data_IF_494143873402
#
_entry.id   IF_494143873402
#
_cell.length_a   1.000
_cell.length_b   1.000
_cell.length_c   1.000
_cell.angle_alpha   90.00
_cell.angle_beta   90.00
_cell.angle_gamma   90.00
#
_symmetry.space_group_name_H-M   'P 1'
#
loop_
_entity.id
_entity.type
_entity.pdbx_description
1 polymer ?
#
# COMPACT_ATOMS: atom_id res chain seq x y z
N UNK A 1 -14.58 29.02 -89.35
CA UNK A 1 -13.91 28.47 -88.20
C UNK A 1 -15.38 29.01 -87.73
N UNK A 2 -15.94 27.95 -87.00
CA UNK A 2 -17.65 27.95 -86.38
C UNK A 2 -17.30 28.56 -84.84
N UNK A 3 -18.72 29.10 -84.48
CA UNK A 3 -19.38 28.82 -83.02
C UNK A 3 -18.95 28.61 -82.04
N UNK A 4 -19.48 29.60 -80.76
CA UNK A 4 -20.62 30.25 -79.99
C UNK A 4 -20.81 30.67 -78.88
N UNK A 5 -21.78 32.01 -79.14
CA UNK A 5 -22.16 32.29 -78.15
C UNK A 5 -22.65 31.51 -76.80
N UNK A 6 -22.00 31.53 -75.69
CA UNK A 6 -22.55 30.87 -74.85
C UNK A 6 -23.98 31.57 -74.02
N UNK A 7 -25.20 31.93 -74.21
CA UNK A 7 -26.53 32.14 -74.06
C UNK A 7 -26.36 31.76 -72.52
N UNK A 8 -26.49 31.50 -71.47
CA UNK A 8 -27.48 31.17 -70.68
C UNK A 8 -28.49 31.83 -70.40
N UNK A 9 -29.86 30.63 -70.42
CA UNK A 9 -31.17 31.04 -70.37
C UNK A 9 -31.53 31.24 -68.82
N UNK A 10 -32.02 32.63 -68.97
CA UNK A 10 -33.20 32.69 -68.08
C UNK A 10 -34.12 31.76 -67.42
N UNK A 11 -34.29 31.86 -65.61
CA UNK A 11 -35.06 30.96 -65.07
C UNK A 11 -34.66 29.63 -64.78
N UNK A 12 -33.50 29.53 -64.51
CA UNK A 12 -33.49 28.47 -63.00
C UNK A 12 -33.85 28.62 -61.60
N UNK A 13 -34.84 28.53 -61.78
CA UNK A 13 -34.91 28.85 -59.61
C UNK A 13 -33.96 28.16 -59.18
N UNK A 14 -33.09 29.00 -58.38
CA UNK A 14 -32.24 28.74 -57.10
C UNK A 14 -33.39 28.19 -56.07
N UNK A 15 -33.00 26.69 -55.62
CA UNK A 15 -34.40 26.44 -54.96
C UNK A 15 -34.51 24.85 -55.68
N UNK A 16 -32.92 24.27 -54.91
CA UNK A 16 -33.07 22.34 -55.13
C UNK A 16 -33.58 21.79 -53.93
N UNK A 17 -34.79 21.05 -53.93
CA UNK A 17 -35.61 20.22 -52.99
C UNK A 17 -34.78 19.27 -51.86
N UNK A 18 -33.15 20.25 -51.59
CA UNK A 18 -33.04 19.62 -50.30
C UNK A 18 -32.98 20.75 -49.46
N UNK A 19 -34.26 21.54 -49.06
CA UNK A 19 -34.48 22.10 -47.94
C UNK A 19 -35.45 21.58 -46.79
N UNK A 20 -34.06 20.81 -45.61
CA UNK A 20 -34.80 20.67 -44.36
C UNK A 20 -35.24 22.08 -43.70
N UNK A 21 -36.08 22.68 -44.33
CA UNK A 21 -37.01 23.59 -43.49
C UNK A 21 -37.89 22.81 -42.61
N UNK A 22 -37.54 22.71 -41.60
CA UNK A 22 -38.52 21.51 -40.36
C UNK A 22 -38.05 20.60 -40.22
N UNK A 23 -36.93 20.22 -39.68
CA UNK A 23 -36.93 19.79 -38.22
C UNK A 23 -37.37 20.79 -37.08
N UNK A 24 -38.38 19.99 -35.96
CA UNK A 24 -38.25 20.60 -35.16
C UNK A 24 -37.09 20.08 -34.27
N UNK A 25 -36.35 21.59 -34.61
CA UNK A 25 -34.90 21.65 -33.70
C UNK A 25 -35.11 21.58 -31.94
N UNK A 26 -34.66 20.19 -31.78
CA UNK A 26 -34.61 19.77 -30.48
C UNK A 26 -34.30 21.32 -29.43
N UNK A 27 -35.61 21.35 -29.31
CA UNK A 27 -35.87 22.21 -27.77
C UNK A 27 -35.32 21.86 -26.75
N UNK A 28 -34.83 21.57 -26.11
CA UNK A 28 -34.35 21.46 -24.54
C UNK A 28 -34.10 20.30 -23.89
N UNK A 29 -33.56 19.10 -24.86
CA UNK A 29 -32.75 18.40 -23.88
C UNK A 29 -31.47 18.91 -24.25
N UNK A 30 -31.09 19.29 -23.03
CA UNK A 30 -29.55 19.59 -22.77
C UNK A 30 -29.56 18.00 -22.26
N UNK A 31 -28.03 17.30 -23.29
CA UNK A 31 -27.60 16.21 -23.06
C UNK A 31 -27.11 16.10 -21.80
N UNK A 32 -27.11 15.80 -20.59
CA UNK A 32 -27.01 15.89 -19.00
C UNK A 32 -25.21 15.51 -19.63
N UNK A 33 -24.42 16.26 -18.94
CA UNK A 33 -23.06 16.26 -18.94
C UNK A 33 -22.74 14.58 -18.12
N UNK A 34 -22.31 13.83 -18.70
CA UNK A 34 -22.44 12.22 -18.23
C UNK A 34 -21.38 12.66 -16.28
N UNK A 35 -20.83 13.67 -16.45
CA UNK A 35 -20.37 13.90 -15.06
C UNK A 35 -21.41 14.30 -14.06
N UNK A 36 -22.43 15.00 -14.23
CA UNK A 36 -23.66 15.14 -13.17
C UNK A 36 -24.42 13.97 -13.10
N UNK A 37 -24.32 12.60 -13.77
CA UNK A 37 -24.98 12.05 -13.55
C UNK A 37 -24.77 11.43 -11.49
N UNK A 38 -25.84 11.23 -11.12
CA UNK A 38 -25.85 10.77 -9.55
C UNK A 38 -25.40 9.35 -9.81
N UNK A 39 -24.96 8.69 -8.98
CA UNK A 39 -24.26 7.44 -8.51
C UNK A 39 -25.46 6.87 -7.95
N UNK A 40 -25.52 5.75 -8.30
CA UNK A 40 -26.99 5.13 -7.30
C UNK A 40 -26.45 3.52 -7.02
N UNK A 41 -26.52 3.30 -5.83
CA UNK A 41 -25.52 1.99 -5.65
C UNK A 41 -26.67 1.40 -4.47
N UNK A 42 -27.40 0.52 -3.68
CA UNK A 42 -27.92 0.12 -2.69
C UNK A 42 -27.32 0.03 -1.56
N UNK A 43 -27.74 0.57 -0.31
CA UNK A 43 -26.62 -0.04 0.86
C UNK A 43 -26.60 -1.46 0.75
N UNK A 44 -24.75 -1.54 1.04
CA UNK A 44 -24.47 -2.61 1.12
C UNK A 44 -23.92 -3.60 -0.04
N UNK A 45 -23.89 -2.99 -1.00
CA UNK A 45 -23.42 -3.48 -2.41
C UNK A 45 -22.49 -2.59 -2.70
N UNK A 46 -21.82 -2.83 -3.83
CA UNK A 46 -20.54 -2.41 -4.56
C UNK A 46 -21.22 -2.45 -5.69
N UNK A 47 -20.22 -1.16 -7.01
CA UNK A 47 -19.95 -1.54 -8.05
C UNK A 47 -18.83 -0.94 -8.60
N UNK A 48 -18.79 -1.93 -9.96
CA UNK A 48 -17.20 -1.31 -10.34
C UNK A 48 -17.50 -0.38 -12.11
N UNK A 49 -16.71 0.56 -11.38
CA UNK A 49 -16.73 1.72 -12.68
C UNK A 49 -15.54 1.59 -13.39
N UNK A 50 -15.35 1.08 -14.29
CA UNK A 50 -14.24 0.75 -15.47
C UNK A 50 -14.06 1.65 -16.09
N UNK A 51 -15.12 2.82 -16.72
CA UNK A 51 -15.13 4.13 -17.52
C UNK A 51 -14.86 5.19 -16.70
N UNK A 52 -14.49 5.19 -15.68
CA UNK A 52 -13.66 5.63 -14.42
C UNK A 52 -12.40 5.57 -13.89
N UNK A 53 -11.33 4.26 -14.31
CA UNK A 53 -10.50 3.85 -14.50
C UNK A 53 -9.65 3.77 -15.58
N UNK A 54 -8.77 4.33 -15.92
CA UNK A 54 -7.51 4.97 -16.87
C UNK A 54 -6.85 3.30 -17.32
N UNK A 55 -6.74 2.72 -16.46
CA UNK A 55 -5.92 0.81 -16.83
C UNK A 55 -4.60 1.13 -16.69
N UNK A 56 -3.82 2.19 -16.43
CA UNK A 56 -2.97 2.77 -16.15
C UNK A 56 -2.05 3.00 -14.51
N UNK A 57 -2.99 4.09 -14.14
CA UNK A 57 -2.86 4.38 -12.85
C UNK A 57 -3.73 3.60 -11.82
N UNK A 58 -4.60 4.14 -12.30
CA UNK A 58 -5.99 3.37 -11.68
C UNK A 58 -6.83 2.07 -12.44
N UNK A 59 -6.45 0.53 -11.84
CA UNK A 59 -6.67 -0.42 -13.22
C UNK A 59 -8.02 -0.77 -12.65
N UNK A 60 -8.47 -0.43 -11.43
CA UNK A 60 -10.22 -1.02 -11.02
C UNK A 60 -10.24 0.12 -9.77
N UNK A 61 -11.62 0.82 -10.10
CA UNK A 61 -12.17 1.83 -9.59
C UNK A 61 -13.82 0.95 -9.03
N UNK A 62 -13.27 0.91 -7.86
CA UNK A 62 -15.11 0.00 -7.32
C UNK A 62 -15.61 0.91 -5.88
N UNK A 63 -16.90 1.13 -6.13
CA UNK A 63 -17.76 1.71 -5.55
C UNK A 63 -18.64 1.14 -4.32
N UNK A 64 -18.52 1.37 -3.28
CA UNK A 64 -19.76 0.47 -2.47
C UNK A 64 -20.36 1.87 -1.34
N UNK A 65 -21.33 1.10 -1.06
CA UNK A 65 -22.34 2.04 -0.18
C UNK A 65 -22.62 1.63 1.10
N UNK A 66 -22.27 2.16 1.76
CA UNK A 66 -22.04 1.21 3.62
C UNK A 66 -23.61 0.98 3.82
N UNK A 67 -23.78 0.28 4.68
CA UNK A 67 -24.49 -0.62 4.93
C UNK A 67 -25.67 -0.12 6.06
N UNK A 68 -24.73 1.33 7.31
CA UNK A 68 -24.75 1.18 8.47
C UNK A 68 -24.98 2.93 7.92
N UNK A 69 -24.46 3.31 7.07
CA UNK A 69 -24.53 5.11 6.84
C UNK A 69 -25.09 4.80 5.42
N UNK A 70 -26.44 5.01 5.24
CA UNK A 70 -26.40 4.94 3.19
C UNK A 70 -26.30 6.34 2.51
N UNK A 71 -25.90 7.44 3.28
CA UNK A 71 -24.90 8.66 3.18
C UNK A 71 -23.84 8.69 2.58
N UNK A 72 -23.06 7.56 3.37
CA UNK A 72 -22.00 7.07 3.54
C UNK A 72 -21.25 6.33 1.96
N UNK A 73 -20.72 6.94 0.80
CA UNK A 73 -19.95 5.98 0.25
C UNK A 73 -18.70 5.64 0.31
N UNK A 74 -17.92 4.42 0.07
CA UNK A 74 -16.70 3.96 -0.09
C UNK A 74 -16.08 4.00 -1.54
N UNK A 75 -15.06 4.72 -2.01
CA UNK A 75 -14.32 5.14 -3.04
C UNK A 75 -12.95 4.01 -2.93
N UNK A 76 -13.21 3.60 -3.67
CA UNK A 76 -11.93 2.16 -4.05
C UNK A 76 -10.76 2.17 -5.07
N UNK A 77 -10.04 3.31 -5.58
CA UNK A 77 -9.59 2.76 -6.38
C UNK A 77 -7.82 1.97 -5.88
N UNK A 78 -7.59 1.08 -6.94
CA UNK A 78 -6.61 -0.25 -6.43
C UNK A 78 -5.78 -0.36 -8.37
N UNK A 79 -4.88 -0.62 -7.63
CA UNK A 79 -3.70 -0.92 -8.73
C UNK A 79 -3.12 -2.25 -8.45
N UNK A 80 -2.38 -2.77 -9.33
CA UNK A 80 -1.36 -3.97 -9.30
C UNK A 80 -0.15 -3.06 -9.03
N UNK A 81 0.56 -3.93 -7.85
CA UNK A 81 1.93 -3.93 -8.01
C UNK A 81 2.83 -5.22 -7.99
N UNK A 82 3.76 -5.05 -8.82
CA UNK A 82 4.65 -6.00 -9.01
C UNK A 82 6.07 -6.11 -8.00
N UNK A 83 5.70 -6.64 -6.88
CA UNK A 83 6.85 -6.43 -5.90
C UNK A 83 8.10 -7.55 -6.09
N UNK A 84 8.28 -8.25 -6.97
CA UNK A 84 8.99 -9.29 -7.61
C UNK A 84 10.37 -8.13 -8.69
N UNK A 85 9.87 -7.19 -9.35
CA UNK A 85 10.21 -6.08 -10.24
C UNK A 85 10.57 -5.03 -9.60
N UNK A 86 9.95 -4.58 -8.23
CA UNK A 86 10.55 -3.69 -7.24
C UNK A 86 12.05 -4.34 -6.43
N UNK A 87 11.86 -5.29 -6.28
CA UNK A 87 13.38 -6.49 -5.43
C UNK A 87 13.85 -6.32 -5.98
N UNK A 88 13.34 -6.95 -7.95
CA UNK A 88 14.71 -7.22 -8.92
C UNK A 88 15.51 -5.89 -9.25
N UNK A 89 14.93 -4.79 -8.85
CA UNK A 89 15.85 -3.68 -9.63
C UNK A 89 16.77 -3.20 -8.50
N UNK A 90 16.62 -3.67 -7.05
CA UNK A 90 17.30 -3.29 -6.13
C UNK A 90 18.39 -4.36 -5.77
N UNK A 91 18.03 -5.74 -5.44
CA UNK A 91 18.79 -6.30 -5.77
C UNK A 91 18.31 -7.27 -7.03
N UNK A 92 19.42 -7.28 -8.02
CA UNK A 92 19.58 -8.07 -9.19
C UNK A 92 19.87 -9.48 -9.08
N UNK A 93 20.80 -9.76 -7.86
CA UNK A 93 21.56 -10.74 -8.11
C UNK A 93 20.68 -12.06 -7.50
N UNK A 94 19.61 -11.23 -6.61
CA UNK A 94 18.82 -12.58 -6.00
C UNK A 94 17.92 -13.41 -7.32
N UNK A 95 18.23 -15.02 -7.06
CA UNK A 95 17.14 -15.74 -7.66
C UNK A 95 15.77 -15.01 -7.32
N UNK A 96 14.92 -15.73 -8.53
CA UNK A 96 13.02 -15.82 -8.09
C UNK A 96 12.92 -16.03 -6.88
N UNK A 97 13.20 -17.51 -6.66
CA UNK A 97 12.90 -18.66 -5.15
C UNK A 97 13.62 -17.31 -3.95
N UNK A 98 14.73 -16.73 -4.07
CA UNK A 98 15.51 -15.80 -3.07
C UNK A 98 14.26 -14.47 -2.63
N UNK A 99 13.96 -14.23 -3.97
CA UNK A 99 12.78 -12.91 -4.06
C UNK A 99 11.57 -13.54 -3.33
N UNK A 100 11.11 -14.37 -3.72
CA UNK A 100 10.09 -14.72 -3.11
C UNK A 100 10.38 -14.73 -1.33
N UNK A 101 11.26 -15.75 -0.90
CA UNK A 101 11.60 -15.84 0.64
C UNK A 101 11.58 -14.66 1.18
N UNK A 102 12.07 -13.56 0.42
CA UNK A 102 12.72 -12.03 0.73
C UNK A 102 11.40 -11.91 0.88
N UNK A 103 10.34 -11.98 0.46
CA UNK A 103 9.53 -10.93 0.48
C UNK A 103 8.08 -11.46 1.58
N UNK A 104 7.95 -12.80 1.06
CA UNK A 104 7.61 -13.50 2.53
C UNK A 104 7.95 -13.22 3.57
N UNK A 105 9.16 -13.11 4.05
CA UNK A 105 9.91 -12.75 5.66
C UNK A 105 9.33 -11.52 5.86
N UNK A 106 9.29 -10.84 4.40
CA UNK A 106 8.92 -9.28 4.85
C UNK A 106 7.96 -8.67 4.95
N UNK A 107 7.08 -9.55 4.11
CA UNK A 107 5.42 -9.20 4.28
C UNK A 107 4.86 -7.94 4.86
N UNK A 108 4.91 -8.50 6.97
CA UNK A 108 4.13 -7.47 7.38
C UNK A 108 5.12 -5.88 7.59
N UNK A 109 6.23 -5.63 7.04
CA UNK A 109 7.14 -4.39 7.19
C UNK A 109 6.87 -4.07 6.02
N UNK A 110 6.37 -4.81 4.81
CA UNK A 110 6.00 -4.22 3.43
C UNK A 110 4.18 -3.93 3.77
N UNK A 111 3.38 -4.50 4.19
CA UNK A 111 2.36 -4.12 4.87
C UNK A 111 2.13 -2.47 5.04
N UNK A 112 3.15 -2.82 6.44
CA UNK A 112 2.62 -1.71 7.38
C UNK A 112 3.80 -0.49 6.73
N UNK A 113 4.59 -0.33 5.62
CA UNK A 113 5.03 0.39 5.13
C UNK A 113 4.10 0.78 4.08
N UNK A 114 3.41 0.16 3.25
CA UNK A 114 2.59 0.29 2.75
C UNK A 114 1.06 1.42 3.20
N UNK A 115 0.66 1.06 3.87
CA UNK A 115 -0.60 1.37 4.31
C UNK A 115 0.00 2.77 5.21
N UNK A 116 1.19 2.65 5.85
CA UNK A 116 1.18 3.88 6.47
C UNK A 116 1.71 4.90 5.39
N UNK A 117 2.35 4.76 4.08
CA UNK A 117 2.84 5.70 3.12
C UNK A 117 1.83 5.75 2.12
N UNK A 118 0.67 4.70 1.66
CA UNK A 118 -0.34 5.13 0.68
C UNK A 118 -1.66 5.28 1.37
N UNK A 119 -1.54 4.15 2.33
CA UNK A 119 -3.25 4.22 2.59
C UNK A 119 -3.83 2.97 1.68
N UNK A 120 -2.68 2.48 1.59
CA UNK A 120 -3.04 0.89 1.06
C UNK A 120 -3.35 -0.24 2.03
N UNK A 121 -4.76 -0.77 1.74
CA UNK A 121 -4.46 -2.23 2.27
C UNK A 121 -3.70 -3.52 0.97
N UNK A 122 -3.14 -4.10 0.99
CA UNK A 122 -2.68 -5.00 -0.09
C UNK A 122 -3.38 -6.45 0.10
N UNK A 123 -3.86 -6.87 -0.84
CA UNK A 123 -4.61 -8.20 -1.52
C UNK A 123 -4.16 -8.88 -2.68
N UNK A 124 -4.13 -10.45 -2.75
CA UNK A 124 -3.83 -11.35 -3.38
C UNK A 124 -2.72 -12.30 -2.44
N UNK A 125 -2.32 -13.44 -3.61
CA UNK A 125 -1.84 -14.25 -3.05
C UNK A 125 -0.50 -14.24 -3.56
N UNK A 126 -0.06 -13.68 -5.13
CA UNK A 126 1.12 -13.40 -5.47
C UNK A 126 2.02 -12.11 -5.82
N UNK A 127 3.20 -12.00 -5.59
CA UNK A 127 3.76 -11.39 -5.17
C UNK A 127 4.19 -10.30 -6.28
N UNK A 128 3.78 -11.08 -7.74
CA UNK A 128 4.29 -10.39 -8.80
C UNK A 128 2.96 -9.47 -9.16
N UNK A 129 2.00 -9.46 -8.66
CA UNK A 129 0.33 -8.79 -8.75
C UNK A 129 -0.50 -8.76 -7.40
N UNK A 130 0.40 -8.39 -6.60
CA UNK A 130 -0.45 -7.55 -5.25
C UNK A 130 -1.45 -6.40 -5.85
N UNK A 131 -2.88 -6.56 -5.55
CA UNK A 131 -3.87 -5.33 -5.40
C UNK A 131 -3.13 -4.61 -4.45
N UNK A 132 -3.19 -3.46 -5.00
CA UNK A 132 -2.66 -2.27 -3.63
C UNK A 132 -4.18 -1.36 -3.77
N UNK A 133 -5.23 -1.24 -2.74
CA UNK A 133 -6.54 -0.54 -3.06
C UNK A 133 -6.57 0.31 -1.62
N UNK A 134 -6.61 1.69 -1.93
CA UNK A 134 -6.95 2.73 -1.30
C UNK A 134 -8.41 2.94 -0.50
N UNK A 135 -8.70 3.16 0.10
CA UNK A 135 -10.47 3.43 0.52
C UNK A 135 -10.40 4.88 0.84
N UNK A 136 -11.35 5.88 0.56
CA UNK A 136 -11.85 7.01 1.00
C UNK A 136 -13.54 6.92 0.67
N UNK A 137 -14.10 7.78 2.25
CA UNK A 137 -15.20 7.54 2.56
C UNK A 137 -15.46 9.56 2.28
N UNK A 138 -16.53 9.39 1.11
CA UNK A 138 -17.65 10.24 0.89
C UNK A 138 -19.00 10.55 1.47
N UNK A 139 -18.94 11.50 2.65
CA UNK A 139 -20.32 11.32 3.11
C UNK A 139 -21.16 12.68 2.07
N UNK A 140 -21.81 12.00 1.29
CA UNK A 140 -22.80 12.42 0.13
C UNK A 140 -23.77 11.39 -0.20
N UNK A 141 -25.38 11.72 0.21
CA UNK A 141 -26.00 10.45 -0.15
C UNK A 141 -26.49 10.32 -2.05
N UNK A 142 -25.85 11.30 -3.00
CA UNK A 142 -25.79 11.35 -4.03
C UNK A 142 -24.61 11.57 -5.37
N UNK A 143 -23.35 10.86 -4.99
CA UNK A 143 -22.12 11.53 -5.22
C UNK A 143 -22.33 11.38 -7.08
N UNK A 144 -21.95 12.27 -7.65
CA UNK A 144 -21.92 12.20 -9.02
C UNK A 144 -20.34 11.53 -9.40
N UNK A 145 -19.91 10.96 -10.71
CA UNK A 145 -19.16 10.21 -11.10
C UNK A 145 -18.03 11.03 -11.30
N UNK A 146 -18.19 12.60 -11.62
CA UNK A 146 -16.94 13.31 -11.17
C UNK A 146 -16.51 14.10 -9.92
N UNK A 147 -17.50 13.32 -8.85
CA UNK A 147 -17.35 13.66 -7.65
C UNK A 147 -16.20 11.74 -7.17
N UNK A 148 -16.70 11.09 -7.57
CA UNK A 148 -16.07 9.43 -7.41
C UNK A 148 -14.81 9.58 -7.95
N UNK A 149 -14.98 10.21 -9.35
CA UNK A 149 -13.24 10.48 -9.77
C UNK A 149 -12.65 11.66 -9.43
N UNK A 150 -13.06 12.49 -8.52
CA UNK A 150 -12.04 13.23 -7.84
C UNK A 150 -11.60 13.26 -6.79
N UNK A 151 -12.92 12.11 -6.00
CA UNK A 151 -11.72 11.42 -4.87
C UNK A 151 -10.73 10.33 -5.08
N UNK A 152 -11.13 9.74 -6.42
CA UNK A 152 -10.40 8.47 -6.28
C UNK A 152 -8.99 9.07 -6.85
N UNK A 153 -9.39 10.06 -7.92
CA UNK A 153 -7.60 10.58 -8.64
C UNK A 153 -7.00 11.99 -7.24
N UNK A 154 -7.55 12.62 -6.55
CA UNK A 154 -6.85 14.08 -6.26
C UNK A 154 -7.25 13.47 -4.55
N UNK A 155 -7.68 12.93 -4.01
CA UNK A 155 -7.91 12.30 -2.68
C UNK A 155 -7.44 10.72 -2.07
N UNK A 156 -6.81 10.46 -2.75
CA UNK A 156 -6.39 9.10 -2.48
C UNK A 156 -4.68 9.49 -2.80
N UNK A 157 -3.90 8.33 -2.17
CA UNK A 157 -2.42 8.11 -2.87
C UNK A 157 -2.13 7.35 -3.76
N UNK A 158 -3.15 7.01 -4.73
CA UNK A 158 -2.88 6.08 -5.80
C UNK A 158 -2.29 6.44 -6.48
N UNK A 159 -2.12 7.78 -7.32
CA UNK A 159 -1.62 8.49 -8.25
C UNK A 159 -0.04 8.46 -7.71
N UNK A 160 0.29 9.10 -6.49
CA UNK A 160 1.72 8.85 -6.08
C UNK A 160 1.64 7.30 -5.64
N UNK A 161 1.60 6.47 -5.72
CA UNK A 161 2.15 5.14 -5.82
C UNK A 161 2.77 4.93 -7.00
N UNK A 162 1.43 5.07 -8.49
CA UNK A 162 1.90 5.16 -9.55
C UNK A 162 2.92 5.65 -9.98
N UNK A 163 3.10 6.83 -9.75
CA UNK A 163 4.09 7.74 -9.68
C UNK A 163 5.60 6.98 -9.19
N UNK A 164 5.75 6.68 -8.23
CA UNK A 164 6.53 6.16 -7.63
C UNK A 164 7.52 4.60 -7.88
N UNK A 165 6.14 3.72 -8.57
CA UNK A 165 6.51 2.81 -8.84
C UNK A 165 7.24 2.69 -10.01
N UNK A 166 7.21 3.65 -11.40
CA UNK A 166 7.71 3.80 -12.57
C UNK A 166 9.23 4.75 -12.11
N UNK A 167 10.48 4.34 -11.87
CA UNK A 167 11.53 5.22 -11.74
C UNK A 167 11.81 6.31 -12.83
N UNK A 168 11.65 5.83 -13.86
CA UNK A 168 11.74 6.76 -14.84
C UNK A 168 11.14 8.03 -14.98
N UNK A 169 10.22 8.22 -14.90
CA UNK A 169 9.09 9.35 -15.71
C UNK A 169 8.85 10.80 -15.12
N UNK A 170 9.08 11.24 -13.67
CA UNK A 170 8.41 12.63 -12.97
C UNK A 170 9.92 13.22 -12.01
N UNK A 171 10.95 12.35 -11.66
CA UNK A 171 11.93 13.13 -10.63
C UNK A 171 11.51 12.58 -8.79
N UNK A 172 10.31 11.87 -8.88
CA UNK A 172 9.46 11.18 -7.80
C UNK A 172 10.51 10.76 -6.61
N UNK A 173 9.94 10.22 -5.46
CA UNK A 173 11.00 9.24 -5.03
C UNK A 173 10.56 7.80 -5.83
N UNK A 174 11.36 6.93 -5.66
CA UNK A 174 11.84 5.11 -6.30
C UNK A 174 11.03 4.70 -5.18
N UNK A 175 9.95 4.10 -5.09
CA UNK A 175 8.97 2.85 -4.65
C UNK A 175 10.33 1.67 -4.36
N UNK A 176 10.68 1.21 -5.05
CA UNK A 176 12.05 0.33 -5.07
C UNK A 176 13.04 0.36 -3.68
N UNK A 177 13.47 1.73 -3.71
CA UNK A 177 14.34 2.22 -2.60
C UNK A 177 13.59 2.10 -1.74
N UNK A 178 12.55 3.17 -1.49
CA UNK A 178 12.26 3.66 -0.28
C UNK A 178 11.38 1.87 0.50
N UNK A 179 10.98 1.06 -0.40
CA UNK A 179 10.60 -0.14 0.41
C UNK A 179 12.09 -0.78 0.65
N UNK A 180 13.06 -1.08 -0.04
CA UNK A 180 14.13 -1.66 0.66
C UNK A 180 14.77 -0.74 1.80
N UNK A 181 15.06 0.07 1.77
CA UNK A 181 15.68 1.37 2.83
C UNK A 181 14.22 1.14 4.12
N UNK A 182 13.04 0.94 4.15
CA UNK A 182 12.30 0.52 4.83
C UNK A 182 12.22 -0.97 6.20
N UNK A 183 12.33 -1.78 4.89
CA UNK A 183 12.95 -3.01 5.44
C UNK A 183 13.98 -3.27 5.85
N UNK A 184 14.95 -2.43 5.36
CA UNK A 184 16.75 -2.89 6.28
C UNK A 184 16.57 -1.61 7.25
N UNK A 185 15.80 -0.55 7.87
CA UNK A 185 15.16 -0.20 8.24
C UNK A 185 14.78 -1.03 9.89
N UNK A 186 13.82 -1.80 9.46
CA UNK A 186 12.44 -2.46 10.02
C UNK A 186 13.22 -3.60 11.04
N UNK A 187 13.07 -4.28 12.30
CA UNK A 187 13.00 -5.28 12.55
C UNK A 187 11.43 -5.96 12.61
N UNK A 188 11.39 -7.06 11.75
CA UNK A 188 10.56 -8.00 11.46
C UNK A 188 10.89 -9.31 12.28
N UNK A 189 10.04 -9.88 12.91
CA UNK A 189 9.91 -11.22 13.37
C UNK A 189 9.18 -12.27 12.54
N UNK A 190 9.69 -13.18 11.87
CA UNK A 190 9.49 -14.35 10.74
C UNK A 190 8.54 -14.53 10.74
N UNK A 191 7.82 -15.29 11.75
CA UNK A 191 6.75 -16.47 11.58
C UNK A 191 6.17 -15.65 13.44
N UNK A 192 5.66 -14.57 13.19
CA UNK A 192 4.81 -13.77 14.34
C UNK A 192 4.37 -14.67 15.05
N UNK A 193 2.90 -15.37 14.44
CA UNK A 193 1.93 -16.01 15.12
C UNK A 193 3.07 -17.55 15.22
N UNK A 194 3.35 -17.99 14.78
CA UNK A 194 4.08 -18.97 16.09
C UNK A 194 4.97 -18.72 17.24
N UNK A 195 5.73 -17.58 17.00
CA UNK A 195 6.92 -16.76 17.87
C UNK A 195 6.32 -16.24 19.34
N UNK A 196 4.94 -15.75 19.07
CA UNK A 196 4.34 -15.43 19.93
C UNK A 196 3.96 -15.88 20.75
N UNK A 197 3.15 -16.85 20.83
CA UNK A 197 2.42 -18.37 21.87
C UNK A 197 3.98 -18.89 22.50
N UNK A 198 4.98 -18.80 21.70
CA UNK A 198 6.02 -19.30 22.09
C UNK A 198 6.97 -18.18 23.58
N UNK A 199 7.06 -17.18 22.68
CA UNK A 199 7.80 -16.37 23.85
C UNK A 199 7.00 -15.80 25.55
N UNK A 200 5.34 -16.24 25.32
CA UNK A 200 4.40 -16.13 26.31
C UNK A 200 4.75 -17.36 27.04
N UNK A 201 5.07 -18.30 26.94
CA UNK A 201 5.68 -19.47 27.54
C UNK A 201 6.83 -19.53 28.25
N UNK A 202 7.71 -18.88 27.66
CA UNK A 202 9.44 -18.42 27.80
C UNK A 202 9.03 -18.14 29.39
N UNK A 203 9.75 -18.78 29.78
CA UNK A 203 10.26 -18.40 31.30
C UNK A 203 11.23 -17.37 31.11
N UNK A 204 11.69 -16.63 32.51
CA UNK A 204 13.18 -16.14 32.34
C UNK A 204 14.44 -16.81 32.27
N UNK A 205 14.71 -17.68 33.11
CA UNK A 205 15.37 -18.08 33.31
C UNK A 205 15.68 -19.51 32.13
N UNK A 206 14.87 -20.01 31.11
CA UNK A 206 14.78 -20.38 30.34
C UNK A 206 15.51 -19.23 28.75
N UNK A 207 15.14 -18.31 28.77
CA UNK A 207 15.59 -17.06 28.03
C UNK A 207 16.94 -16.94 28.64
N UNK A 208 17.52 -16.68 29.94
CA UNK A 208 18.69 -16.76 30.18
C UNK A 208 19.48 -18.09 29.66
N UNK A 209 19.30 -19.11 29.99
CA UNK A 209 20.23 -20.18 29.15
C UNK A 209 20.34 -20.46 27.38
N UNK A 210 18.99 -20.12 26.84
CA UNK A 210 19.54 -19.45 25.60
C UNK A 210 20.41 -18.33 24.91
N UNK A 211 20.88 -17.56 25.68
CA UNK A 211 21.32 -16.58 25.52
C UNK A 211 23.02 -16.75 25.98
N UNK A 212 22.75 -17.95 26.92
CA UNK A 212 24.43 -18.50 27.12
C UNK A 212 24.17 -19.34 26.61
N UNK A 213 23.74 -20.17 25.89
CA UNK A 213 24.30 -21.12 24.38
C UNK A 213 24.40 -20.43 23.85
N UNK A 214 24.00 -19.41 23.15
CA UNK A 214 24.06 -18.68 21.97
C UNK A 214 24.94 -17.44 22.13
N UNK A 215 25.16 -16.63 22.92
CA UNK A 215 26.00 -15.56 23.15
C UNK A 215 27.55 -15.89 22.22
N UNK A 216 27.70 -14.90 21.42
CA UNK A 216 28.56 -14.69 20.24
C UNK A 216 28.71 -15.49 19.54
N UNK A 217 27.89 -16.87 19.23
CA UNK A 217 27.93 -18.10 18.38
C UNK A 217 26.96 -18.08 17.32
N UNK A 218 26.05 -17.82 18.10
CA UNK A 218 24.51 -17.92 16.81
C UNK A 218 23.13 -16.83 17.40
N UNK A 219 22.64 -16.19 16.64
CA UNK A 219 21.48 -14.93 16.82
C UNK A 219 20.56 -15.61 17.61
N UNK A 220 19.63 -14.53 18.40
CA UNK A 220 17.99 -15.54 19.22
C UNK A 220 16.97 -15.85 18.23
N UNK A 221 16.30 -17.31 18.67
CA UNK A 221 14.89 -17.32 17.98
C UNK A 221 14.22 -15.60 18.44
N UNK A 222 13.22 -16.13 17.15
CA UNK A 222 12.51 -14.84 17.79
C UNK A 222 11.50 -14.98 18.61
N UNK A 223 10.86 -16.16 19.10
CA UNK A 223 10.65 -16.18 20.53
C UNK A 223 11.29 -15.80 21.52
N UNK A 224 12.30 -16.02 21.74
CA UNK A 224 13.59 -15.50 22.98
C UNK A 224 13.38 -14.04 22.68
N UNK A 225 13.72 -13.54 21.67
CA UNK A 225 13.96 -11.92 21.26
C UNK A 225 12.63 -11.63 21.75
N UNK A 226 11.33 -11.99 21.14
CA UNK A 226 10.53 -11.33 21.81
C UNK A 226 10.44 -11.34 23.09
N UNK A 227 10.84 -12.30 24.04
CA UNK A 227 9.97 -12.69 25.24
C UNK A 227 11.08 -11.05 26.26
N UNK A 228 12.36 -11.22 25.83
CA UNK A 228 13.57 -10.58 25.80
C UNK A 228 12.94 -9.08 26.11
N UNK A 229 12.29 -8.71 24.63
CA UNK A 229 11.59 -7.01 24.41
C UNK A 229 10.73 -7.26 25.64
N UNK A 230 9.81 -7.87 25.82
CA UNK A 230 8.81 -8.07 26.65
C UNK A 230 8.99 -7.96 28.25
N UNK A 231 9.78 -8.40 28.63
CA UNK A 231 10.46 -8.17 30.16
C UNK A 231 11.07 -7.38 30.18
N UNK A 232 11.62 -6.22 29.00
CA UNK A 232 12.72 -5.28 29.16
C UNK A 232 11.50 -3.86 28.93
N UNK A 233 10.45 -3.87 28.15
CA UNK A 233 9.26 -2.98 27.86
C UNK A 233 8.44 -2.92 28.71
N UNK A 234 8.35 -4.01 29.36
CA UNK A 234 7.55 -3.68 30.99
C UNK A 234 8.03 -4.06 32.16
N UNK A 235 9.25 -3.26 32.00
CA UNK A 235 10.02 -3.39 33.11
C UNK A 235 10.44 -1.78 33.50
N UNK A 236 10.24 -1.22 32.30
CA UNK A 236 10.35 0.42 32.67
C UNK A 236 10.02 1.27 31.35
N UNK A 237 9.90 2.32 31.13
CA UNK A 237 9.90 3.43 30.36
C UNK A 237 10.27 3.49 28.64
N UNK A 238 9.88 2.02 28.18
CA UNK A 238 10.47 1.47 27.53
C UNK A 238 9.11 1.19 25.90
N UNK A 239 8.34 2.00 25.48
CA UNK A 239 7.39 1.70 24.81
C UNK A 239 7.68 1.38 23.46
N UNK A 240 8.99 1.47 22.84
CA UNK A 240 9.27 0.84 21.43
C UNK A 240 9.19 -0.53 21.75
N UNK A 241 10.19 -1.24 22.61
CA UNK A 241 10.79 -2.83 22.73
C UNK A 241 8.63 -2.65 23.41
N UNK A 242 8.09 -2.64 24.25
CA UNK A 242 6.67 -3.21 24.89
C UNK A 242 6.23 -3.08 23.43
N UNK A 243 5.97 -2.06 22.31
CA UNK A 243 5.65 -2.59 21.02
C UNK A 243 5.64 -3.31 20.16
N UNK A 244 6.88 -3.70 20.04
CA UNK A 244 8.22 -4.40 18.81
C UNK A 244 7.39 -5.89 19.68
N UNK A 245 7.65 -6.09 20.99
CA UNK A 245 7.28 -7.37 21.49
C UNK A 245 5.85 -7.79 21.56
N UNK A 246 4.91 -6.75 21.31
CA UNK A 246 3.57 -7.36 21.10
C UNK A 246 3.22 -7.42 19.34
N UNK A 247 3.64 -6.58 18.96
CA UNK A 247 3.51 -6.52 17.57
C UNK A 247 4.74 -7.26 16.53
N UNK A 248 5.78 -7.71 16.94
CA UNK A 248 6.70 -8.51 15.90
C UNK A 248 7.49 -7.64 15.16
N UNK A 249 6.87 -6.43 15.12
CA UNK A 249 7.69 -5.21 14.15
C UNK A 249 7.98 -3.92 14.48
N UNK A 250 8.69 -3.26 14.33
CA UNK A 250 9.16 -2.01 14.82
C UNK A 250 10.41 -1.61 14.00
N UNK A 251 10.96 -0.02 14.29
CA UNK A 251 12.04 0.55 13.86
C UNK A 251 13.41 -0.35 14.39
N UNK A 252 14.37 -0.24 14.08
CA UNK A 252 15.53 -1.03 14.42
C UNK A 252 16.28 0.20 15.07
N UNK A 253 16.19 1.42 14.51
CA UNK A 253 17.47 2.59 15.58
C UNK A 253 16.24 3.18 16.39
N UNK A 254 15.11 2.89 16.31
CA UNK A 254 13.84 2.98 17.89
C UNK A 254 13.99 2.58 19.44
N UNK A 255 13.87 1.27 18.66
CA UNK A 255 14.56 0.11 19.21
C UNK A 255 15.97 -0.40 19.85
N UNK A 256 16.95 0.02 19.16
CA UNK A 256 18.32 0.50 19.81
C UNK A 256 18.32 1.85 20.62
N UNK A 257 17.47 2.48 20.35
CA UNK A 257 17.10 3.74 21.53
C UNK A 257 16.70 3.84 22.93
N UNK A 258 15.93 2.27 23.30
CA UNK A 258 15.28 2.21 24.47
C UNK A 258 16.15 0.86 24.83
N UNK A 259 16.96 -0.07 23.94
CA UNK A 259 18.07 -0.78 24.39
C UNK A 259 19.46 0.06 25.24
N UNK A 260 19.83 1.08 24.33
CA UNK A 260 20.67 1.98 24.92
C UNK A 260 20.66 2.65 26.30
N UNK A 261 19.08 3.00 26.42
CA UNK A 261 18.63 3.41 27.92
C UNK A 261 19.08 2.33 28.85
N UNK A 262 18.51 1.38 28.60
CA UNK A 262 18.10 0.08 29.21
C UNK A 262 20.00 -0.25 29.57
N UNK A 263 21.14 -0.30 28.79
CA UNK A 263 22.21 -0.55 29.06
C UNK A 263 23.09 0.62 30.38
N UNK A 264 22.83 2.02 29.78
CA UNK A 264 23.35 2.86 30.53
C UNK A 264 22.44 2.68 31.69
N UNK A 265 21.42 2.29 32.47
CA UNK A 265 20.76 2.62 33.73
C UNK A 265 21.31 0.88 34.34
N UNK A 266 21.42 -0.35 33.62
CA UNK A 266 21.73 -1.49 34.00
C UNK A 266 23.00 -1.96 33.70
N UNK A 267 23.83 -1.06 33.77
CA UNK A 267 25.35 -1.15 33.07
C UNK A 267 26.34 -2.22 34.19
N UNK A 268 25.66 -2.50 35.46
CA UNK A 268 26.17 -3.19 36.17
C UNK A 268 25.63 -4.44 36.33
N UNK A 269 24.59 -4.82 35.88
CA UNK A 269 23.80 -5.96 35.48
C UNK A 269 24.39 -7.11 34.57
N UNK A 270 25.45 -8.11 34.66
CA UNK A 270 25.63 -8.77 33.95
C UNK A 270 24.79 -9.73 32.80
N UNK A 271 23.43 -9.73 33.51
CA UNK A 271 22.33 -10.47 32.68
C UNK A 271 21.87 -9.70 31.58
N UNK A 272 21.49 -8.28 32.20
CA UNK A 272 20.69 -7.21 31.54
C UNK A 272 21.63 -6.73 30.38
N UNK A 273 23.25 -6.64 30.42
CA UNK A 273 24.00 -6.84 29.47
C UNK A 273 23.98 -7.43 28.63
N UNK A 274 23.75 -8.78 29.09
CA UNK A 274 23.95 -9.72 27.91
C UNK A 274 22.69 -9.56 26.82
N UNK A 275 21.54 -9.32 27.42
CA UNK A 275 19.89 -9.72 27.12
C UNK A 275 20.45 -8.50 26.14
N UNK A 276 20.63 -7.28 26.43
CA UNK A 276 20.65 -5.75 25.26
C UNK A 276 21.83 -6.10 24.65
N UNK A 277 23.15 -6.84 24.56
CA UNK A 277 23.81 -6.83 23.49
C UNK A 277 23.29 -8.09 22.55
N UNK A 278 22.52 -9.37 22.70
CA UNK A 278 21.74 -10.20 22.17
C UNK A 278 20.71 -9.43 21.34
N UNK A 279 20.03 -8.62 21.92
CA UNK A 279 18.69 -8.16 20.89
C UNK A 279 19.62 -7.01 20.05
N UNK A 280 20.66 -6.46 19.88
CA UNK A 280 22.10 -5.36 19.28
C UNK A 280 21.73 -6.47 18.11
N UNK A 281 22.81 -7.81 18.46
CA UNK A 281 22.60 -8.60 16.89
C UNK A 281 21.75 -8.93 16.24
N UNK A 282 20.66 -9.41 17.27
CA UNK A 282 19.20 -9.71 16.63
C UNK A 282 18.80 -8.85 15.35
N UNK A 283 18.98 -7.46 16.17
CA UNK A 283 18.34 -6.33 15.22
C UNK A 283 19.11 -6.36 13.99
N UNK A 284 20.15 -6.80 14.02
CA UNK A 284 21.42 -6.86 12.75
C UNK A 284 21.33 -7.71 12.04
N UNK A 285 20.90 -8.86 12.06
CA UNK A 285 21.32 -10.56 11.42
C UNK A 285 19.58 -10.75 11.43
N UNK A 286 18.79 -10.64 12.20
CA UNK A 286 17.31 -11.23 12.74
C UNK A 286 17.58 -12.59 13.26
N UNK A 287 16.38 -13.13 13.40
CA UNK A 287 16.25 -14.27 14.07
C UNK A 287 16.62 -15.61 13.59
N UNK A 288 17.22 -16.51 14.31
CA UNK A 288 18.11 -17.95 13.93
C UNK A 288 17.13 -18.91 14.20
N UNK A 289 15.93 -18.95 13.17
CA UNK A 289 14.77 -19.87 13.63
C UNK A 289 14.87 -21.47 13.66
N UNK A 290 16.26 -22.17 13.12
CA UNK A 290 17.07 -23.38 12.67
C UNK A 290 17.58 -24.39 13.91
#
# INVERSE_FOLDING_TARGET
MNTLHNRRPEGTPEGGQFAPSNHPEATGVALANPADRPITIAPGEDEIYPELADGEVIERLTVSRDEDDPDKYLVCPSRAVNFHALVEHYQPDLTEDQREEWLTRYQPAITDFMATRYGVDLSGDRWDSIDAECTLAINDPNPTEDKISDAAWNQTRIVNLANEEDPGTFGSENLSRLLYEHVEATACVESFHASKPESERMGTEEVDRIIEARLGQRELPDAAALRIAYDMGMSGPYPVLAKFARTGLGSKDEIRGDLRKIYERDQYSPKASRRVDMMFTYLEHGGDNK
#
